data_IF_618442507209
#
_entry.id   IF_618442507209
#
_cell.length_a   1.000
_cell.length_b   1.000
_cell.length_c   1.000
_cell.angle_alpha   90.00
_cell.angle_beta   90.00
_cell.angle_gamma   90.00
#
_symmetry.space_group_name_H-M   'P 1'
#
loop_
_entity.id
_entity.type
_entity.pdbx_description
1 polymer ?
#
# COMPACT_ATOMS: atom_id res chain seq x y z
N UNK A 1 41.42 21.41 18.74
CA UNK A 1 41.12 21.82 17.51
C UNK A 1 42.01 21.84 16.92
N UNK A 2 42.71 21.12 15.94
CA UNK A 2 43.81 20.67 15.37
C UNK A 2 43.94 22.06 14.51
N UNK A 3 45.06 22.86 14.52
CA UNK A 3 45.63 24.23 14.24
C UNK A 3 45.85 24.34 12.56
N UNK A 4 44.99 22.77 12.05
CA UNK A 4 45.32 22.67 10.52
C UNK A 4 43.76 23.36 10.05
N UNK A 5 42.75 23.06 11.31
CA UNK A 5 41.37 23.61 10.92
C UNK A 5 41.38 25.12 10.96
N UNK A 6 42.05 25.37 11.75
CA UNK A 6 41.55 26.95 12.03
C UNK A 6 42.05 27.84 10.52
N UNK A 7 43.38 27.21 10.44
CA UNK A 7 43.74 28.44 8.93
C UNK A 7 42.55 28.15 7.55
N UNK A 8 42.11 26.95 7.88
CA UNK A 8 40.78 26.40 6.70
C UNK A 8 39.85 27.50 7.06
N UNK A 9 39.25 27.67 8.15
CA UNK A 9 38.02 28.43 8.28
C UNK A 9 38.47 29.56 7.75
N UNK A 10 39.52 30.17 8.11
CA UNK A 10 40.44 31.37 7.97
C UNK A 10 40.38 32.08 6.18
N UNK A 11 40.69 30.90 5.70
CA UNK A 11 40.56 30.97 4.10
C UNK A 11 39.28 30.88 3.51
N UNK A 12 38.63 29.81 4.12
CA UNK A 12 37.33 29.96 3.85
C UNK A 12 36.38 31.20 4.11
N UNK A 13 36.54 31.94 5.15
CA UNK A 13 36.01 33.20 5.35
C UNK A 13 36.83 34.60 4.60
N UNK A 14 37.89 34.28 4.28
CA UNK A 14 37.94 35.37 3.21
C UNK A 14 38.07 35.32 1.63
N UNK A 15 37.93 33.44 1.39
CA UNK A 15 37.43 33.88 0.03
C UNK A 15 35.28 34.10 -0.10
N UNK A 16 35.34 34.13 0.96
CA UNK A 16 33.49 34.40 1.28
C UNK A 16 33.60 36.44 0.82
N UNK A 17 34.71 37.09 1.38
CA UNK A 17 34.38 38.49 1.42
C UNK A 17 35.20 38.70 -0.20
N UNK A 18 36.02 38.02 -0.71
CA UNK A 18 36.45 38.66 -1.99
C UNK A 18 35.04 38.20 -2.98
N UNK A 19 34.50 37.15 -2.84
CA UNK A 19 33.31 36.73 -3.77
C UNK A 19 32.27 38.04 -3.98
N UNK A 20 31.89 38.04 -4.84
CA UNK A 20 31.15 39.63 -5.60
C UNK A 20 29.75 39.78 -5.13
N UNK A 21 28.76 40.88 -4.44
CA UNK A 21 28.09 40.76 -4.08
C UNK A 21 26.47 40.00 -4.24
N UNK A 22 26.65 39.95 -5.80
CA UNK A 22 25.42 39.57 -6.86
C UNK A 22 25.26 37.78 -6.00
N UNK A 23 26.56 37.11 -5.62
CA UNK A 23 26.83 35.97 -5.67
C UNK A 23 26.18 35.22 -3.91
N UNK A 24 26.63 36.08 -3.23
CA UNK A 24 26.04 35.96 -2.00
C UNK A 24 24.99 36.43 -1.39
N UNK A 25 24.22 37.42 -2.34
CA UNK A 25 22.61 37.86 -1.90
C UNK A 25 22.08 36.08 -2.61
N UNK A 26 21.77 35.64 -3.73
CA UNK A 26 21.72 34.61 -4.08
C UNK A 26 21.76 33.58 -3.31
N UNK A 27 23.14 33.03 -2.77
CA UNK A 27 23.41 31.97 -1.95
C UNK A 27 22.15 32.38 -0.36
N UNK A 28 22.30 33.33 0.11
CA UNK A 28 21.40 33.27 0.79
C UNK A 28 19.73 33.69 0.91
N UNK A 29 19.41 33.89 -0.52
CA UNK A 29 17.90 33.93 -1.03
C UNK A 29 18.15 31.99 -0.75
N UNK A 30 18.41 31.45 -1.55
CA UNK A 30 18.68 30.31 -1.62
C UNK A 30 18.68 29.20 -0.39
N UNK A 31 19.63 29.49 1.01
CA UNK A 31 19.53 29.10 1.94
C UNK A 31 18.01 29.52 2.17
N UNK A 32 17.67 30.60 2.13
CA UNK A 32 16.23 30.72 3.07
C UNK A 32 15.23 30.28 2.14
N UNK A 33 15.25 30.27 1.04
CA UNK A 33 14.02 28.75 0.11
C UNK A 33 14.53 27.60 0.69
N UNK A 34 15.66 26.83 0.93
CA UNK A 34 15.69 25.55 1.81
C UNK A 34 15.23 25.56 2.63
N UNK A 35 15.55 26.03 3.80
CA UNK A 35 15.12 26.33 5.03
C UNK A 35 13.12 26.60 5.00
N UNK A 36 13.08 27.17 4.16
CA UNK A 36 11.17 27.81 3.55
C UNK A 36 10.62 26.11 3.24
N UNK A 37 11.65 25.60 2.64
CA UNK A 37 11.30 23.47 2.48
C UNK A 37 11.15 22.98 3.05
N UNK A 38 12.54 22.81 3.78
CA UNK A 38 12.50 21.94 5.02
C UNK A 38 11.17 22.33 5.83
N UNK A 39 11.03 23.42 6.12
CA UNK A 39 9.98 23.70 7.52
C UNK A 39 8.34 24.16 6.35
N UNK A 40 8.46 23.80 5.29
CA UNK A 40 6.83 24.23 4.63
C UNK A 40 6.48 22.55 4.60
N UNK A 41 5.69 21.67 6.03
CA UNK A 41 4.95 21.32 6.41
C UNK A 41 5.35 19.85 5.62
N UNK A 42 5.81 18.84 5.81
CA UNK A 42 5.64 17.66 5.18
C UNK A 42 4.40 17.19 4.87
N UNK A 43 3.25 17.21 3.97
CA UNK A 43 2.16 16.99 3.65
C UNK A 43 2.05 15.79 4.39
N UNK A 44 0.97 15.70 5.22
CA UNK A 44 0.17 14.23 6.20
C UNK A 44 -0.01 13.94 4.90
N UNK A 45 0.14 13.45 4.30
CA UNK A 45 -0.86 12.68 3.43
C UNK A 45 -1.64 11.29 3.69
N UNK A 46 -1.41 11.16 5.07
CA UNK A 46 -2.59 10.26 5.77
C UNK A 46 -2.17 10.19 7.24
N UNK A 47 -2.32 11.21 7.52
CA UNK A 47 -3.75 11.06 8.59
C UNK A 47 -5.29 10.55 8.68
N UNK A 48 -4.54 9.05 8.46
CA UNK A 48 -5.61 7.83 8.90
C UNK A 48 -6.61 8.68 10.62
N UNK A 49 -7.24 9.28 10.00
CA UNK A 49 -8.36 9.60 11.26
C UNK A 49 -8.37 8.35 12.21
N UNK A 50 -7.81 8.24 13.34
CA UNK A 50 -8.10 7.65 14.17
C UNK A 50 -9.30 7.42 14.63
N UNK A 51 -10.27 7.04 13.61
CA UNK A 51 -11.28 6.18 14.19
C UNK A 51 -11.82 5.58 15.91
N UNK A 52 -12.56 6.47 16.43
CA UNK A 52 -12.60 5.94 18.15
C UNK A 52 -13.75 4.64 17.39
N UNK A 53 -12.91 4.12 18.53
CA UNK A 53 -13.37 2.48 18.55
C UNK A 53 -15.11 2.57 18.67
N UNK A 54 -15.96 3.88 18.98
CA UNK A 54 -17.49 3.49 18.44
C UNK A 54 -17.68 4.13 16.84
N UNK A 55 -16.69 4.85 16.38
CA UNK A 55 -17.00 5.51 15.00
C UNK A 55 -16.84 4.00 14.18
N UNK A 56 -15.97 3.08 14.45
CA UNK A 56 -16.04 1.85 13.85
C UNK A 56 -17.03 0.89 13.86
N UNK A 57 -17.45 0.82 15.20
CA UNK A 57 -18.79 0.00 15.69
C UNK A 57 -20.36 0.41 14.31
N UNK A 58 -20.59 2.12 14.73
CA UNK A 58 -21.37 2.36 13.79
C UNK A 58 -20.37 2.02 12.55
N UNK A 59 -19.92 2.44 11.54
CA UNK A 59 -19.68 1.94 10.54
C UNK A 59 -19.83 0.43 10.04
N UNK A 60 -19.52 -0.55 10.63
CA UNK A 60 -19.83 -2.33 10.98
C UNK A 60 -20.89 -2.06 10.89
N UNK A 61 -22.30 -1.34 11.97
CA UNK A 61 -23.72 -1.79 11.64
C UNK A 61 -23.82 -1.18 10.38
N UNK A 62 -23.74 -0.13 9.72
CA UNK A 62 -24.10 0.75 8.63
C UNK A 62 -23.63 0.04 7.03
N UNK A 63 -22.62 -0.83 7.43
CA UNK A 63 -21.91 -1.49 6.35
C UNK A 63 -23.05 -2.58 5.65
N UNK A 64 -23.34 -2.34 4.18
CA UNK A 64 -23.95 -3.84 3.78
C UNK A 64 -22.90 -4.11 2.74
N UNK A 65 -22.79 -5.48 2.43
CA UNK A 65 -21.80 -5.98 1.45
C UNK A 65 -22.69 -5.56 0.33
N UNK A 66 -21.65 -4.76 -1.07
CA UNK A 66 -22.23 -4.84 -2.33
C UNK A 66 -22.25 -6.07 -2.96
N UNK A 67 -23.57 -6.45 -3.33
CA UNK A 67 -24.04 -7.34 -3.91
C UNK A 67 -22.87 -8.10 -5.19
N UNK A 68 -22.36 -9.24 -4.75
CA UNK A 68 -20.90 -9.63 -6.15
C UNK A 68 -21.47 -10.17 -7.39
N UNK A 69 -23.24 -10.12 -7.60
CA UNK A 69 -23.65 -10.04 -9.06
C UNK A 69 -24.98 -9.94 -8.58
N UNK A 70 -25.46 -8.99 -9.78
CA UNK A 70 -26.49 -8.20 -9.89
C UNK A 70 -27.78 -9.07 -9.58
N UNK A 71 -29.17 -8.57 -9.89
CA UNK A 71 -30.19 -9.39 -9.29
C UNK A 71 -30.50 -10.57 -10.47
N UNK A 72 -30.34 -11.60 -10.56
CA UNK A 72 -31.37 -12.15 -11.72
C UNK A 72 -32.42 -12.41 -11.43
N UNK A 73 -32.95 -12.31 -13.30
CA UNK A 73 -34.21 -13.09 -13.09
C UNK A 73 -34.65 -14.15 -13.10
N UNK A 74 -35.51 -14.69 -12.14
CA UNK A 74 -35.72 -15.87 -11.44
C UNK A 74 -35.84 -17.17 -12.73
N UNK A 75 -35.97 -16.65 -13.91
CA UNK A 75 -36.36 -18.05 -14.80
C UNK A 75 -35.22 -18.57 -15.73
N UNK A 76 -34.01 -18.64 -15.39
CA UNK A 76 -32.95 -19.14 -16.02
C UNK A 76 -31.97 -19.95 -15.24
N UNK A 77 -31.89 -19.81 -13.95
CA UNK A 77 -30.97 -20.67 -12.92
C UNK A 77 -31.23 -22.22 -12.47
N UNK A 78 -31.41 -22.86 -13.64
CA UNK A 78 -30.87 -24.50 -12.76
C UNK A 78 -29.39 -24.38 -12.40
N UNK A 79 -29.19 -24.32 -11.55
CA UNK A 79 -27.99 -24.64 -10.72
C UNK A 79 -27.78 -25.91 -10.11
N UNK A 80 -26.83 -25.83 -10.29
CA UNK A 80 -26.20 -27.41 -10.17
C UNK A 80 -25.29 -27.14 -9.21
N UNK A 81 -25.74 -28.45 -8.02
CA UNK A 81 -24.94 -28.31 -6.79
C UNK A 81 -23.78 -29.03 -6.97
N UNK A 82 -22.64 -28.08 -6.38
CA UNK A 82 -21.26 -29.21 -6.55
C UNK A 82 -20.83 -29.11 -4.74
N UNK A 83 -20.82 -30.30 -4.61
CA UNK A 83 -20.03 -30.82 -3.40
C UNK A 83 -19.04 -31.98 -3.34
N UNK A 84 -17.97 -31.34 -2.47
CA UNK A 84 -16.52 -32.31 -2.29
C UNK A 84 -15.77 -31.30 -2.20
N UNK A 85 -14.67 -31.62 -1.51
CA UNK A 85 -13.43 -30.47 -1.61
C UNK A 85 -12.86 -30.12 -3.17
N UNK A 86 -12.49 -29.30 -3.25
CA UNK A 86 -11.85 -28.35 -4.96
C UNK A 86 -10.53 -29.35 -5.54
N UNK A 87 -11.09 -31.02 -5.43
CA UNK A 87 -10.12 -31.22 -5.92
C UNK A 87 -10.41 -31.95 -7.55
N UNK A 88 -9.37 -32.96 -7.96
CA UNK A 88 -9.55 -33.84 -9.02
C UNK A 88 -11.24 -34.21 -10.08
N UNK A 89 -11.45 -34.84 -8.55
CA UNK A 89 -13.18 -35.23 -8.41
C UNK A 89 -14.01 -34.30 -7.81
N UNK A 90 -15.09 -34.15 -8.48
CA UNK A 90 -15.86 -33.59 -7.62
C UNK A 90 -17.60 -34.15 -7.49
N UNK A 91 -18.60 -34.26 -6.66
CA UNK A 91 -19.84 -34.38 -7.20
C UNK A 91 -20.69 -33.48 -7.45
N UNK A 92 -21.83 -33.27 -8.96
CA UNK A 92 -22.25 -32.45 -9.44
C UNK A 92 -23.46 -33.22 -9.20
N UNK A 93 -24.66 -32.76 -8.27
CA UNK A 93 -25.85 -32.91 -7.95
C UNK A 93 -25.84 -34.57 -7.73
N UNK A 94 -25.05 -35.06 -7.29
CA UNK A 94 -25.08 -36.77 -6.65
C UNK A 94 -24.46 -37.28 -7.71
N UNK A 95 -23.89 -36.82 -8.87
CA UNK A 95 -22.75 -37.67 -10.02
C UNK A 95 -21.68 -37.27 -9.91
N UNK A 96 -20.29 -38.65 -9.63
CA UNK A 96 -19.06 -38.17 -9.63
C UNK A 96 -18.81 -37.45 -11.28
N UNK A 97 -18.23 -36.23 -10.89
CA UNK A 97 -17.75 -35.50 -12.30
C UNK A 97 -16.25 -34.93 -12.21
N UNK A 98 -15.68 -35.05 -13.03
CA UNK A 98 -13.85 -34.41 -13.39
C UNK A 98 -14.24 -32.79 -13.13
N UNK A 99 -13.30 -32.34 -12.32
CA UNK A 99 -13.52 -31.22 -12.41
C UNK A 99 -12.10 -30.38 -13.25
N UNK A 100 -12.54 -29.63 -14.48
CA UNK A 100 -11.85 -29.13 -14.76
C UNK A 100 -10.91 -27.84 -14.32
N UNK A 101 -12.03 -27.01 -13.74
CA UNK A 101 -11.85 -25.88 -13.28
C UNK A 101 -10.81 -26.15 -11.75
N UNK A 102 -10.38 -27.33 -11.26
CA UNK A 102 -9.38 -27.18 -9.61
C UNK A 102 -8.57 -25.95 -10.40
N UNK A 103 -7.96 -25.72 -8.87
CA UNK A 103 -6.76 -25.11 -9.07
C UNK A 103 -5.38 -26.16 -8.40
N UNK A 104 -6.07 -27.06 -8.36
CA UNK A 104 -5.43 -28.66 -7.46
C UNK A 104 -4.29 -29.02 -8.75
N UNK A 105 -3.30 -28.13 -8.99
CA UNK A 105 -2.77 -28.80 -10.45
C UNK A 105 -1.63 -29.96 -10.17
N UNK A 106 -1.35 -29.95 -9.22
CA UNK A 106 -0.20 -31.11 -8.60
C UNK A 106 -1.34 -32.39 -8.12
N UNK A 107 -2.29 -32.26 -7.69
CA UNK A 107 -2.98 -33.19 -7.06
C UNK A 107 -2.90 -33.75 -5.62
N UNK A 108 -2.48 -32.72 -4.96
CA UNK A 108 -1.87 -33.09 -3.34
C UNK A 108 -2.80 -32.94 -2.80
N UNK A 109 -3.97 -32.73 -2.84
CA UNK A 109 -5.27 -32.45 -2.22
C UNK A 109 -5.77 -33.60 -2.06
N UNK A 110 -5.81 -34.83 -3.33
CA UNK A 110 -6.05 -36.46 -2.87
C UNK A 110 -5.49 -37.20 -2.42
N UNK A 111 -3.94 -36.89 -1.93
CA UNK A 111 -3.20 -37.46 -1.37
C UNK A 111 -2.98 -37.98 -0.06
N UNK A 112 -3.24 -39.17 0.23
CA UNK A 112 -3.73 -39.58 1.59
C UNK A 112 -2.26 -39.16 2.51
N UNK A 113 -1.20 -39.44 2.21
CA UNK A 113 -0.10 -39.24 3.13
C UNK A 113 0.34 -37.30 3.35
N UNK A 114 -0.18 -36.45 2.92
CA UNK A 114 -0.60 -35.23 2.89
C UNK A 114 -1.28 -34.60 3.79
N UNK A 115 -2.86 -35.54 3.72
CA UNK A 115 -4.17 -34.82 4.42
C UNK A 115 -4.28 -35.62 5.55
#
# INVERSE_FOLDING_TARGET
MSSGQQWVLVEMVQAFYEAPAYHLILEGILILWIFRLLFSKTYKLHESSKLTEKEKEELIEEWQPEPLVAPLSKHLLKYDLVTGPPSRRITVNGNQCLNFASFNFLGLLDHQQIK
#
